data_IF_894293319966
#
_entry.id   IF_894293319966
#
_cell.length_a   1.000
_cell.length_b   1.000
_cell.length_c   1.000
_cell.angle_alpha   90.00
_cell.angle_beta   90.00
_cell.angle_gamma   90.00
#
_symmetry.space_group_name_H-M   'P 1'
#
loop_
_entity.id
_entity.type
_entity.pdbx_description
1 polymer ?
#
# COMPACT_ATOMS: atom_id res chain seq x y z
N UNK A 1 -24.57 -1.97 -18.32
CA UNK A 1 -23.48 -1.55 -19.09
C UNK A 1 -22.42 -0.69 -17.98
N UNK A 2 -21.62 -1.21 -17.23
CA UNK A 2 -20.64 -1.15 -16.55
C UNK A 2 -19.24 -0.11 -17.58
N UNK A 3 -19.01 0.59 -16.84
CA UNK A 3 -17.70 2.10 -17.12
C UNK A 3 -16.45 1.48 -17.07
N UNK A 4 -16.03 0.71 -18.14
CA UNK A 4 -14.58 0.61 -18.24
C UNK A 4 -13.59 1.61 -18.76
N UNK A 5 -13.66 2.83 -18.25
CA UNK A 5 -12.57 3.93 -18.05
C UNK A 5 -11.73 3.68 -17.18
N UNK A 6 -10.96 3.91 -17.49
CA UNK A 6 -9.52 3.51 -16.23
C UNK A 6 -9.32 2.11 -15.90
N UNK A 7 -8.70 1.33 -16.69
CA UNK A 7 -8.14 0.09 -16.20
C UNK A 7 -6.76 0.70 -15.75
N UNK A 8 -6.24 1.17 -14.61
CA UNK A 8 -4.81 1.32 -14.56
C UNK A 8 -3.79 -0.19 -13.86
N UNK A 9 -2.92 -0.63 -15.76
CA UNK A 9 -2.61 -1.04 -15.93
C UNK A 9 -1.31 -2.08 -15.00
N UNK A 10 -1.50 -2.31 -13.68
CA UNK A 10 -1.44 -3.05 -13.37
C UNK A 10 -1.77 -3.99 -11.88
N UNK A 11 -1.74 -4.69 -12.10
CA UNK A 11 -2.45 -6.27 -10.97
C UNK A 11 -2.73 -5.69 -10.05
N UNK A 12 -1.53 -5.09 -8.82
CA UNK A 12 -1.74 -4.23 -7.24
C UNK A 12 -2.67 -3.53 -7.09
N UNK A 13 -3.49 -2.56 -8.32
CA UNK A 13 -4.22 -2.14 -8.35
C UNK A 13 -5.65 -2.33 -8.52
N UNK A 14 -5.78 -3.44 -9.64
CA UNK A 14 -6.96 -4.01 -9.68
C UNK A 14 -7.57 -5.12 -8.34
N UNK A 15 -5.91 -5.37 -7.52
CA UNK A 15 -6.74 -5.79 -5.78
C UNK A 15 -6.88 -4.98 -4.92
N UNK A 16 -6.62 -3.66 -5.00
CA UNK A 16 -6.72 -2.45 -4.05
C UNK A 16 -7.76 -1.92 -4.19
N UNK A 17 -9.18 -2.75 -4.19
CA UNK A 17 -10.37 -1.70 -4.42
C UNK A 17 -11.29 -1.73 -3.35
N UNK A 18 -12.40 -0.78 -3.00
CA UNK A 18 -12.93 -0.77 -2.14
C UNK A 18 -14.06 -2.15 -2.23
N UNK A 19 -14.09 -2.57 -0.50
CA UNK A 19 -15.06 -3.46 -0.05
C UNK A 19 -14.46 -5.25 -0.98
N UNK A 20 -12.95 -5.22 -1.05
CA UNK A 20 -12.44 -6.25 -1.38
C UNK A 20 -10.87 -6.90 -0.06
N UNK A 21 -11.71 -6.63 1.23
CA UNK A 21 -10.37 -6.51 2.38
C UNK A 21 -8.93 -6.35 1.71
N UNK A 22 -8.60 -5.50 0.80
CA UNK A 22 -7.62 -5.02 0.38
C UNK A 22 -6.87 -4.18 0.95
N UNK A 23 -7.99 -3.25 2.33
CA UNK A 23 -7.07 -2.09 2.65
C UNK A 23 -6.99 -0.90 1.47
N UNK A 24 -8.17 -0.75 1.07
CA UNK A 24 -8.38 0.14 -0.17
C UNK A 24 -7.84 2.12 0.92
N UNK A 25 -8.27 2.00 1.92
CA UNK A 25 -8.97 3.60 2.25
C UNK A 25 -7.55 3.79 3.52
N UNK A 26 -7.05 4.90 4.01
CA UNK A 26 -5.92 5.11 4.85
C UNK A 26 -6.91 4.88 6.43
N UNK A 27 -6.54 4.22 6.83
CA UNK A 27 -7.35 3.89 8.45
C UNK A 27 -6.18 2.63 8.95
N UNK A 28 -6.49 2.64 10.55
CA UNK A 28 -5.95 1.44 11.05
C UNK A 28 -7.51 1.08 11.99
N UNK A 29 -7.57 -0.09 12.27
CA UNK A 29 -8.09 -0.34 13.27
C UNK A 29 -7.88 -2.06 13.89
N UNK A 30 -8.60 -2.23 15.12
CA UNK A 30 -8.68 -3.84 15.98
C UNK A 30 -9.94 -4.96 14.99
N UNK A 31 -8.69 -5.69 14.81
CA UNK A 31 -9.65 -6.51 14.32
C UNK A 31 -10.41 -6.41 12.79
N UNK A 32 -10.39 -5.23 12.37
CA UNK A 32 -11.15 -4.86 11.35
C UNK A 32 -10.32 -5.14 10.13
N UNK A 33 -11.06 -6.00 9.04
CA UNK A 33 -10.53 -6.90 7.93
C UNK A 33 -10.61 -5.57 7.04
N UNK A 34 -11.47 -4.91 6.87
CA UNK A 34 -10.89 -3.46 6.00
C UNK A 34 -10.25 -2.60 6.20
N UNK A 35 -9.21 -2.44 7.03
CA UNK A 35 -8.01 -1.77 7.59
C UNK A 35 -6.91 -2.23 6.65
N UNK A 36 -6.01 -1.04 6.50
CA UNK A 36 -5.02 -1.29 5.63
C UNK A 36 -3.92 -1.70 6.46
N UNK A 37 -3.70 -1.28 7.88
CA UNK A 37 -3.16 -1.92 9.29
C UNK A 37 -4.25 -2.30 10.58
N UNK A 38 -3.86 -3.50 10.41
CA UNK A 38 -4.72 -4.16 11.57
C UNK A 38 -3.64 -4.54 12.48
N UNK A 39 -4.37 -4.29 13.81
CA UNK A 39 -3.93 -4.73 15.17
C UNK A 39 -4.82 -5.92 15.37
N UNK A 40 -3.93 -6.99 15.12
CA UNK A 40 -4.57 -8.51 15.04
C UNK A 40 -4.31 -9.11 17.04
N UNK A 41 -5.50 -9.19 17.59
CA UNK A 41 -5.23 -10.27 18.48
C UNK A 41 -6.01 -11.86 18.47
N UNK A 42 -5.18 -12.55 17.60
CA UNK A 42 -5.72 -13.85 17.55
C UNK A 42 -6.62 -14.59 18.08
N UNK A 43 -7.42 -15.68 18.51
CA UNK A 43 -8.30 -16.26 19.36
C UNK A 43 -6.66 -17.45 20.06
N UNK A 44 -7.05 -17.52 21.23
CA UNK A 44 -6.09 -17.44 21.84
C UNK A 44 -5.32 -16.60 22.43
N UNK A 45 -5.16 -15.56 22.42
CA UNK A 45 -4.20 -14.31 22.91
C UNK A 45 -5.04 -13.88 24.17
N UNK A 46 -4.04 -14.19 25.28
CA UNK A 46 -5.04 -13.87 26.83
C UNK A 46 -5.06 -12.30 26.76
N UNK A 47 -6.56 -11.71 27.02
CA UNK A 47 -6.80 -10.62 27.55
C UNK A 47 -7.07 -9.50 26.33
N UNK A 48 -7.34 -10.10 24.86
CA UNK A 48 -7.38 -9.16 23.69
C UNK A 48 -5.98 -8.45 23.64
N UNK A 49 -5.16 -8.58 24.33
CA UNK A 49 -3.31 -8.46 23.66
C UNK A 49 -3.46 -8.32 22.04
N UNK A 50 -3.03 -7.16 22.01
CA UNK A 50 -2.48 -7.29 20.24
C UNK A 50 -1.19 -8.37 20.24
N UNK A 51 -1.00 -9.21 19.14
CA UNK A 51 0.14 -9.92 19.26
C UNK A 51 0.56 -9.88 18.11
N UNK A 52 0.13 -8.96 16.73
CA UNK A 52 0.70 -8.75 15.79
C UNK A 52 -0.19 -7.62 15.18
N UNK A 53 0.55 -6.62 14.15
CA UNK A 53 0.08 -6.18 12.95
C UNK A 53 0.12 -6.54 11.58
N UNK A 54 -0.96 -5.63 10.64
CA UNK A 54 -0.92 -6.85 9.85
C UNK A 54 -0.99 -5.53 8.72
N UNK A 55 0.38 -5.35 7.69
CA UNK A 55 -0.37 -4.54 6.53
C UNK A 55 -0.68 -5.46 5.34
N UNK A 56 -1.83 -4.86 4.76
CA UNK A 56 -2.74 -5.57 4.16
C UNK A 56 -2.73 -5.06 2.50
N UNK A 57 -2.52 -3.84 2.41
CA UNK A 57 -1.98 -2.96 1.30
C UNK A 57 -1.06 -3.52 0.50
N UNK A 58 -0.28 -4.66 0.23
CA UNK A 58 0.49 -5.42 0.16
C UNK A 58 0.37 -6.75 -0.87
N UNK A 59 1.18 -6.68 -1.94
CA UNK A 59 0.77 -8.18 -2.72
C UNK A 59 1.91 -8.83 -3.07
N UNK A 60 2.05 -10.28 -4.14
CA UNK A 60 3.11 -10.76 -4.47
C UNK A 60 3.74 -9.92 -5.56
N UNK A 61 3.73 -8.79 -6.14
CA UNK A 61 4.17 -8.13 -6.65
C UNK A 61 5.22 -7.71 -6.34
N UNK A 62 5.13 -7.31 -5.11
CA UNK A 62 6.30 -6.41 -4.45
C UNK A 62 8.10 -7.05 -4.02
N UNK A 63 8.65 -6.88 -4.10
CA UNK A 63 9.92 -7.06 -3.68
C UNK A 63 9.88 -7.56 -2.22
N UNK A 64 9.96 -8.30 -1.14
CA UNK A 64 9.54 -8.52 0.11
C UNK A 64 11.15 -7.71 1.28
N UNK A 65 12.17 -7.33 0.48
CA UNK A 65 13.03 -7.05 1.01
C UNK A 65 12.77 -5.37 1.32
N UNK A 66 12.46 -5.13 0.02
CA UNK A 66 11.99 -3.59 -0.05
C UNK A 66 11.06 -3.08 0.35
N UNK A 67 9.71 -4.06 0.53
CA UNK A 67 8.50 -3.57 1.14
C UNK A 67 8.92 -3.68 2.74
N UNK A 68 9.22 -4.68 2.85
CA UNK A 68 9.85 -4.51 4.57
C UNK A 68 10.40 -3.58 5.17
N UNK A 69 11.84 -2.59 4.25
CA UNK A 69 12.58 -1.89 4.54
C UNK A 69 11.82 -0.27 5.01
N UNK A 70 10.66 -0.58 3.68
CA UNK A 70 9.64 0.77 3.87
C UNK A 70 9.27 0.78 4.76
N UNK A 71 8.54 -0.17 5.21
CA UNK A 71 7.71 -0.05 6.34
C UNK A 71 8.17 0.14 7.85
N UNK A 72 9.46 -0.49 7.97
CA UNK A 72 10.25 -0.86 9.05
C UNK A 72 11.00 1.50 9.26
N UNK A 73 11.30 1.36 8.03
CA UNK A 73 11.47 2.83 7.60
C UNK A 73 10.61 3.78 8.10
N UNK A 74 9.00 3.77 7.45
CA UNK A 74 8.31 4.25 7.57
C UNK A 74 7.53 4.23 9.67
N UNK A 75 7.71 2.98 10.20
CA UNK A 75 7.50 3.33 11.62
C UNK A 75 8.52 4.22 12.16
N UNK A 76 9.73 4.42 12.01
CA UNK A 76 10.73 4.44 12.65
C UNK A 76 10.72 6.03 12.37
N UNK A 77 10.14 7.02 11.24
CA UNK A 77 10.40 8.29 11.04
C UNK A 77 9.05 8.90 11.91
N UNK A 78 7.81 7.66 11.87
CA UNK A 78 6.56 8.07 13.02
C UNK A 78 7.06 8.07 14.31
N UNK A 79 7.97 7.42 15.14
CA UNK A 79 8.76 7.12 16.11
C UNK A 79 9.11 8.86 16.25
N UNK A 80 10.20 9.07 15.49
CA UNK A 80 11.34 10.09 15.68
C UNK A 80 10.31 11.55 15.32
N UNK A 81 9.37 11.60 14.81
CA UNK A 81 8.43 12.82 14.14
C UNK A 81 7.39 12.82 15.09
N UNK A 82 7.57 11.90 16.62
CA UNK A 82 6.36 11.49 17.21
C UNK A 82 4.86 11.73 17.01
N UNK A 83 4.59 11.25 16.33
CA UNK A 83 3.36 11.09 15.20
C UNK A 83 2.06 10.35 16.04
N UNK A 84 1.00 10.99 16.52
CA UNK A 84 0.23 10.38 17.46
C UNK A 84 -0.65 9.42 16.31
N UNK A 85 -1.06 8.20 16.73
CA UNK A 85 -2.00 7.18 15.59
C UNK A 85 -3.60 8.02 15.56
N UNK A 86 -4.27 8.46 14.77
CA UNK A 86 -5.76 8.78 15.01
C UNK A 86 -6.32 7.44 15.98
N UNK A 87 -7.51 7.68 16.04
CA UNK A 87 -8.57 6.81 16.63
C UNK A 87 -9.00 5.62 15.81
N UNK A 88 -9.35 4.25 16.09
CA UNK A 88 -9.22 3.45 15.71
C UNK A 88 -10.57 3.18 14.58
N UNK A 89 -10.92 2.82 13.79
CA UNK A 89 -12.01 2.54 13.14
C UNK A 89 -12.19 0.65 13.25
N UNK A 90 -12.75 0.11 14.52
CA UNK A 90 -12.79 -1.09 14.27
C UNK A 90 -14.31 -1.48 13.88
N UNK A 91 -15.03 -0.58 13.49
CA UNK A 91 -16.52 -0.89 12.19
C UNK A 91 -15.98 -0.57 10.97
N UNK A 92 -17.41 -1.11 9.93
CA UNK A 92 -17.40 -0.77 8.52
C UNK A 92 -16.79 0.38 8.20
N UNK A 93 -15.68 0.67 7.65
CA UNK A 93 -15.18 2.30 7.07
C UNK A 93 -16.56 2.79 6.58
N UNK A 94 -16.57 4.27 6.54
CA UNK A 94 -17.47 5.24 5.98
C UNK A 94 -16.54 5.83 4.67
N UNK A 95 -16.40 5.33 3.79
CA UNK A 95 -15.40 5.33 2.71
C UNK A 95 -15.39 7.40 2.20
N UNK A 96 -16.76 7.99 3.06
CA UNK A 96 -17.15 9.47 2.36
C UNK A 96 -15.90 10.07 3.15
N UNK A 97 -15.25 9.60 4.49
CA UNK A 97 -14.88 10.31 5.48
C UNK A 97 -13.24 10.11 5.25
N UNK A 98 -13.05 9.06 4.86
CA UNK A 98 -11.56 8.58 4.83
C UNK A 98 -11.17 8.82 2.88
N UNK A 99 -9.54 8.94 3.76
CA UNK A 99 -8.73 9.29 2.41
C UNK A 99 -8.26 7.81 1.39
N UNK A 100 -8.77 8.01 -0.03
CA UNK A 100 -8.05 6.64 -0.61
C UNK A 100 -6.32 6.61 -0.44
N UNK A 101 -6.18 5.63 -0.37
CA UNK A 101 -4.74 5.46 -0.52
C UNK A 101 -4.35 5.15 -1.96
N UNK A 102 -3.43 5.40 -2.90
CA UNK A 102 -2.84 5.46 -4.33
C UNK A 102 -4.24 4.48 -4.91
N UNK A 103 -4.62 4.42 -6.18
CA UNK A 103 -5.32 4.14 -7.58
C UNK A 103 -4.56 3.74 -8.70
N UNK A 104 -3.44 3.95 -8.87
CA UNK A 104 -2.66 4.24 -9.39
C UNK A 104 -1.07 3.95 -9.00
N UNK A 105 -0.21 3.30 -10.06
CA UNK A 105 1.06 3.41 -10.03
C UNK A 105 1.60 4.82 -10.35
N UNK A 106 1.08 5.14 -11.42
CA UNK A 106 1.04 6.76 -11.06
C UNK A 106 1.07 7.64 -9.55
N UNK A 107 -0.60 7.65 -9.29
CA UNK A 107 -0.19 7.86 -7.98
C UNK A 107 0.42 7.66 -7.15
N UNK A 108 1.19 6.03 -6.97
CA UNK A 108 2.38 5.78 -6.02
C UNK A 108 3.25 6.32 -6.13
N UNK A 109 3.84 6.51 -7.76
CA UNK A 109 5.31 7.60 -7.85
C UNK A 109 5.27 8.55 -7.42
N UNK A 110 3.83 9.13 -7.38
CA UNK A 110 3.98 10.56 -7.00
C UNK A 110 4.18 10.84 -5.52
N UNK A 111 3.45 9.70 -4.37
CA UNK A 111 3.47 9.85 -3.00
C UNK A 111 5.03 9.46 -2.73
N UNK A 112 5.58 8.72 -3.48
CA UNK A 112 6.99 8.58 -3.51
C UNK A 112 8.07 9.68 -3.73
N UNK A 113 7.43 10.61 -4.59
CA UNK A 113 8.30 11.26 -4.47
C UNK A 113 8.16 13.04 -3.71
N UNK A 114 7.44 12.66 -2.42
CA UNK A 114 6.78 13.16 -1.54
C UNK A 114 7.23 12.79 -0.29
N UNK A 115 7.85 11.36 -0.05
CA UNK A 115 8.32 10.56 0.51
C UNK A 115 9.74 10.90 1.10
N UNK A 116 9.96 12.23 1.46
CA UNK A 116 11.36 13.08 1.89
C UNK A 116 12.79 11.69 2.83
N UNK A 117 11.63 11.25 3.70
CA UNK A 117 12.16 10.47 4.72
C UNK A 117 13.03 8.93 4.48
N UNK A 118 12.63 8.63 2.99
CA UNK A 118 12.33 7.34 2.45
C UNK A 118 14.49 7.50 1.97
N UNK A 119 14.97 8.83 1.70
CA UNK A 119 16.25 8.80 1.29
C UNK A 119 17.32 8.90 2.71
N UNK A 120 17.20 9.23 3.29
CA UNK A 120 17.84 8.79 4.70
C UNK A 120 17.95 7.45 5.17
N UNK A 121 16.89 6.51 4.89
CA UNK A 121 16.72 5.02 5.31
C UNK A 121 17.21 4.11 3.95
N UNK A 122 17.09 4.38 2.82
CA UNK A 122 17.16 3.79 1.68
C UNK A 122 18.50 3.84 0.72
N UNK A 123 18.71 4.96 0.66
CA UNK A 123 19.73 6.13 0.70
C UNK A 123 19.67 6.47 -1.25
N UNK A 124 19.63 7.74 -1.83
CA UNK A 124 19.19 8.09 -3.09
C UNK A 124 19.61 6.93 -4.15
N UNK A 125 20.36 6.79 -4.47
CA UNK A 125 20.88 5.93 -5.29
C UNK A 125 19.71 4.83 -5.77
N UNK A 126 19.45 4.15 -4.82
CA UNK A 126 18.52 3.02 -4.66
C UNK A 126 17.26 3.87 -4.93
N UNK A 127 16.64 5.11 -4.28
CA UNK A 127 15.34 5.68 -4.12
C UNK A 127 15.41 6.25 -5.53
N UNK A 128 16.05 6.81 -6.15
CA UNK A 128 16.79 6.90 -7.61
C UNK A 128 16.50 5.97 -8.76
N UNK A 129 17.05 4.59 -8.24
CA UNK A 129 16.76 3.60 -9.13
C UNK A 129 15.05 3.20 -9.20
N UNK A 130 14.56 2.82 -8.44
CA UNK A 130 13.08 2.41 -8.18
C UNK A 130 12.25 3.45 -8.49
N UNK A 131 12.36 4.96 -8.46
CA UNK A 131 11.33 5.70 -9.29
C UNK A 131 11.71 5.92 -10.69
N UNK A 132 12.88 5.62 -11.10
CA UNK A 132 12.92 5.20 -12.52
C UNK A 132 12.48 4.35 -13.08
N UNK A 133 12.80 3.09 -12.46
CA UNK A 133 12.29 1.67 -13.20
C UNK A 133 10.63 2.10 -13.12
N UNK A 134 10.20 2.34 -11.84
CA UNK A 134 8.97 2.38 -11.79
C UNK A 134 8.18 3.61 -12.90
N UNK A 135 9.10 4.52 -13.56
CA UNK A 135 8.36 5.42 -14.52
C UNK A 135 8.67 4.86 -16.04
N UNK A 136 9.90 4.33 -16.14
CA UNK A 136 9.92 3.17 -17.07
C UNK A 136 8.56 2.59 -17.53
N UNK A 137 8.05 1.96 -16.17
CA UNK A 137 6.88 0.61 -16.28
C UNK A 137 5.91 1.50 -16.41
N UNK A 138 4.98 2.43 -16.29
CA UNK A 138 4.33 3.29 -16.30
C UNK A 138 3.74 3.87 -17.82
N UNK A 139 5.53 4.49 -18.11
CA UNK A 139 5.82 4.60 -19.68
C UNK A 139 5.57 3.75 -20.86
N UNK A 140 6.02 1.81 -20.47
CA UNK A 140 5.46 1.01 -21.16
C UNK A 140 4.37 0.59 -21.14
N UNK A 141 3.65 0.89 -20.06
CA UNK A 141 2.13 0.07 -19.97
C UNK A 141 1.20 1.15 -20.38
N UNK A 142 1.58 2.43 -20.97
CA UNK A 142 0.55 3.48 -21.11
C UNK A 142 1.01 3.36 -22.77
N UNK A 143 2.38 2.63 -23.38
CA UNK A 143 2.43 2.75 -25.08
C UNK A 143 1.67 1.35 -25.22
N UNK A 144 1.76 0.16 -24.20
CA UNK A 144 1.87 -1.35 -24.60
C UNK A 144 0.27 -1.78 -23.59
N UNK A 145 -0.50 -1.16 -23.95
CA UNK A 145 -2.23 -1.55 -23.18
C UNK A 145 -2.23 -3.21 -22.99
N UNK A 146 -1.74 -3.83 -23.43
CA UNK A 146 -1.84 -5.28 -23.36
C UNK A 146 -1.04 -6.59 -22.81
N UNK A 147 0.15 -5.43 -22.67
CA UNK A 147 1.77 -5.73 -21.84
C UNK A 147 0.96 -6.30 -20.53
N UNK A 148 0.29 -5.42 -19.88
CA UNK A 148 -0.10 -6.39 -18.57
C UNK A 148 -0.54 -7.45 -18.37
N UNK A 149 -0.95 -8.22 -19.53
CA UNK A 149 -1.10 -9.68 -19.43
C UNK A 149 -0.35 -10.80 -19.48
N UNK A 150 0.48 -10.22 -19.19
CA UNK A 150 2.57 -11.23 -19.47
C UNK A 150 2.64 -11.19 -17.98
N UNK A 151 2.20 -10.37 -16.76
CA UNK A 151 2.26 -9.89 -15.33
C UNK A 151 1.85 -11.21 -15.02
N UNK A 152 0.31 -11.87 -15.46
CA UNK A 152 -0.11 -13.11 -15.17
C UNK A 152 0.84 -14.31 -15.05
N UNK A 153 1.42 -14.44 -15.88
CA UNK A 153 2.38 -15.12 -16.48
C UNK A 153 4.22 -15.40 -15.81
N UNK A 154 4.44 -14.73 -15.14
CA UNK A 154 5.75 -14.34 -14.45
C UNK A 154 5.71 -13.70 -13.00
N UNK A 155 4.48 -13.71 -12.27
CA UNK A 155 4.14 -13.85 -10.88
C UNK A 155 2.95 -15.11 -10.48
#
# INVERSE_FOLDING_TARGET
MFPYTSKQFDCSYDRLQPNTWSGAYLFWGNENKEAPLRAASPPGTPGGLVSNFEVKSFDGSANPYLGLSAIIAAGIDGLRRHHSLPEPIDTDPNPNNLQRLPKSLSESLEALHKADFLEEFIGDNLLTAIKAIRKAEIDHYLENKDAYKQLIHRY
#
